data_IF_385863568322
#
_entry.id   IF_385863568322
#
_cell.length_a   1.000
_cell.length_b   1.000
_cell.length_c   1.000
_cell.angle_alpha   90.00
_cell.angle_beta   90.00
_cell.angle_gamma   90.00
#
_symmetry.space_group_name_H-M   'P 1'
#
loop_
_entity.id
_entity.type
_entity.pdbx_description
1 polymer ?
#
# COMPACT_ATOMS: atom_id res chain seq x y z
N UNK A 1 2.47 9.44 -8.61
CA UNK A 1 2.35 8.54 -8.68
C UNK A 1 3.34 7.21 -8.77
N UNK A 2 2.46 6.17 -7.99
CA UNK A 2 3.43 5.09 -7.91
C UNK A 2 2.89 4.19 -8.23
N UNK A 3 3.67 3.14 -9.01
CA UNK A 3 2.88 0.96 -9.09
C UNK A 3 4.17 0.30 -8.58
N UNK A 4 3.80 -0.43 -7.81
CA UNK A 4 4.91 -1.27 -7.32
C UNK A 4 4.23 -2.68 -7.83
N UNK A 5 4.94 -3.87 -7.66
CA UNK A 5 4.26 -4.96 -7.45
C UNK A 5 5.04 -6.42 -6.69
N UNK A 6 5.06 -7.43 -6.62
CA UNK A 6 5.37 -8.80 -6.32
C UNK A 6 5.45 -9.94 -6.65
N UNK A 7 5.98 -10.41 -7.74
CA UNK A 7 5.06 -12.00 -8.32
C UNK A 7 6.20 -13.26 -6.79
N UNK A 8 4.89 -13.87 -6.49
CA UNK A 8 5.27 -15.07 -5.39
C UNK A 8 5.76 -14.81 -4.15
N UNK A 9 5.21 -13.38 -3.95
CA UNK A 9 5.35 -12.73 -1.98
C UNK A 9 5.12 -13.76 -1.32
N UNK A 10 5.66 -14.34 -0.16
CA UNK A 10 5.04 -14.90 0.94
C UNK A 10 4.94 -13.94 2.12
N UNK A 11 3.96 -14.13 2.87
CA UNK A 11 3.80 -13.01 4.01
C UNK A 11 3.19 -14.10 5.12
N UNK A 12 3.69 -13.80 6.01
CA UNK A 12 3.74 -14.45 7.49
C UNK A 12 2.52 -13.71 8.21
N UNK A 13 1.25 -14.08 9.31
CA UNK A 13 0.39 -13.40 9.61
C UNK A 13 0.58 -12.38 10.37
N UNK A 14 -0.19 -11.18 9.78
CA UNK A 14 -0.34 -9.84 10.23
C UNK A 14 0.82 -8.87 9.98
N UNK A 15 1.30 -9.17 8.85
CA UNK A 15 2.44 -8.86 8.05
C UNK A 15 2.36 -8.00 7.27
N UNK A 16 3.00 -6.43 6.61
CA UNK A 16 2.79 -6.36 5.84
C UNK A 16 3.17 -7.00 4.05
N UNK A 17 2.19 -6.87 2.77
CA UNK A 17 3.23 -7.31 1.98
C UNK A 17 4.12 -6.50 1.16
N UNK A 18 5.54 -7.39 1.25
CA UNK A 18 5.68 -6.71 0.21
C UNK A 18 5.96 -6.76 -1.31
N UNK A 19 6.21 -5.60 -1.75
CA UNK A 19 6.10 -5.09 -2.95
C UNK A 19 7.87 -5.12 -3.73
N UNK A 20 8.33 -6.14 -4.32
CA UNK A 20 9.67 -6.15 -4.17
C UNK A 20 10.02 -5.07 -6.04
N UNK A 21 9.52 -4.82 -6.97
CA UNK A 21 9.53 -4.04 -7.66
C UNK A 21 8.67 -2.92 -8.01
N UNK A 22 8.98 -1.76 -9.05
CA UNK A 22 8.19 -0.92 -9.05
C UNK A 22 8.34 -0.38 -10.61
N UNK A 23 7.45 -0.81 -11.24
CA UNK A 23 7.00 -0.29 -12.84
C UNK A 23 6.94 1.02 -12.86
N UNK A 24 6.45 1.64 -11.78
CA UNK A 24 5.90 3.00 -12.47
C UNK A 24 6.52 4.17 -11.30
N UNK A 25 7.36 5.47 -11.01
CA UNK A 25 7.45 6.40 -10.49
C UNK A 25 7.46 7.50 -11.25
N UNK A 26 7.00 8.43 -10.96
CA UNK A 26 6.30 9.84 -11.03
C UNK A 26 6.22 10.73 -9.90
N UNK A 27 7.40 11.75 -10.31
CA UNK A 27 7.27 12.71 -8.89
C UNK A 27 7.70 12.18 -7.75
N UNK A 28 7.93 13.06 -7.06
CA UNK A 28 8.32 12.70 -5.26
C UNK A 28 6.74 12.70 -4.29
N UNK A 29 5.35 12.50 -5.11
CA UNK A 29 4.24 12.80 -4.15
C UNK A 29 4.20 10.96 -3.39
N UNK A 30 4.34 10.31 -4.17
CA UNK A 30 4.15 9.01 -3.75
C UNK A 30 5.54 8.03 -3.85
N UNK A 31 6.26 7.34 -2.84
CA UNK A 31 7.67 6.92 -3.25
C UNK A 31 7.25 5.46 -2.19
N UNK A 32 7.82 4.06 -3.00
CA UNK A 32 8.29 3.19 -1.65
C UNK A 32 9.59 3.36 -0.97
N UNK A 33 9.71 3.31 0.19
CA UNK A 33 10.31 4.06 0.93
C UNK A 33 11.21 2.34 1.49
N UNK A 34 10.45 1.32 1.74
CA UNK A 34 11.31 0.35 1.65
C UNK A 34 10.07 -0.78 1.52
N UNK A 35 10.20 -1.92 0.80
CA UNK A 35 9.34 -3.17 0.49
C UNK A 35 8.11 -3.26 0.68
N UNK A 36 8.36 -2.68 1.74
CA UNK A 36 6.48 -2.79 2.61
C UNK A 36 5.87 -1.47 2.94
N UNK A 37 6.87 -0.29 2.34
CA UNK A 37 6.66 0.57 3.50
C UNK A 37 6.32 2.12 1.97
N UNK A 38 4.64 2.26 1.92
CA UNK A 38 4.90 4.08 0.80
C UNK A 38 4.76 4.64 1.64
N UNK A 39 5.33 6.04 1.21
CA UNK A 39 5.24 7.24 1.92
C UNK A 39 4.69 8.10 1.01
N UNK A 40 3.39 8.44 1.04
CA UNK A 40 3.27 10.43 0.82
C UNK A 40 3.77 10.85 1.33
N UNK A 41 3.87 12.08 0.44
CA UNK A 41 4.66 13.12 1.18
C UNK A 41 4.31 14.49 1.22
N UNK A 42 3.06 14.81 0.05
CA UNK A 42 2.57 15.73 0.08
C UNK A 42 1.28 15.86 0.35
N UNK A 43 0.45 16.73 0.53
CA UNK A 43 -0.60 17.28 1.22
C UNK A 43 -1.51 16.88 -0.21
N UNK A 44 -3.21 16.29 0.31
CA UNK A 44 -3.49 15.90 -1.07
C UNK A 44 -4.75 14.69 -0.49
N UNK A 45 -5.50 14.12 -1.64
CA UNK A 45 -6.28 13.38 -1.55
C UNK A 45 -5.76 12.31 -2.59
N UNK A 46 -5.61 11.06 -2.59
CA UNK A 46 -4.28 9.82 -3.35
C UNK A 46 -5.52 8.96 -3.30
N UNK A 47 -5.47 8.15 -4.73
CA UNK A 47 -6.70 7.40 -4.33
C UNK A 47 -5.47 5.69 -4.92
N UNK A 48 -6.06 4.91 -3.93
CA UNK A 48 -4.97 3.71 -3.85
C UNK A 48 -5.69 2.36 -4.50
N UNK A 49 -5.04 1.85 -5.14
CA UNK A 49 -6.04 0.37 -5.95
C UNK A 49 -4.78 -0.54 -5.16
N UNK A 50 -5.19 -1.73 -4.96
CA UNK A 50 -4.60 -2.80 -4.56
C UNK A 50 -5.45 -4.55 -5.41
N UNK A 51 -4.58 -5.13 -5.88
CA UNK A 51 -5.17 -5.83 -6.87
C UNK A 51 -3.59 -7.25 -6.40
N UNK A 52 -4.56 -8.33 -5.71
CA UNK A 52 -3.70 -9.48 -5.75
C UNK A 52 -4.14 -11.09 -5.72
N UNK A 53 -3.53 -11.98 -6.30
CA UNK A 53 -3.89 -13.25 -6.17
C UNK A 53 -3.57 -14.19 -5.13
N UNK A 54 -3.72 -15.14 -4.46
CA UNK A 54 -3.32 -15.58 -3.04
C UNK A 54 -4.01 -17.26 -3.49
N UNK A 55 -3.23 -18.05 -2.58
CA UNK A 55 -2.98 -19.06 -2.97
C UNK A 55 -4.19 -19.95 -2.13
N UNK A 56 -4.31 -19.44 -0.81
CA UNK A 56 -5.72 -19.90 -0.27
C UNK A 56 -6.49 -18.54 0.27
N UNK A 57 -7.89 -18.98 0.46
CA UNK A 57 -8.16 -17.58 1.23
C UNK A 57 -7.48 -16.86 2.36
N UNK A 58 -7.63 -15.39 1.92
CA UNK A 58 -6.72 -14.29 2.62
C UNK A 58 -7.85 -13.12 3.15
N UNK A 59 -7.77 -12.62 3.77
CA UNK A 59 -8.03 -10.88 3.79
C UNK A 59 -6.70 -10.53 4.07
N UNK A 60 -6.59 -8.97 3.38
CA UNK A 60 -5.41 -7.99 3.48
C UNK A 60 -6.72 -6.58 3.78
N UNK A 61 -5.72 -6.11 4.32
CA UNK A 61 -6.37 -4.82 4.60
C UNK A 61 -5.18 -3.61 4.98
N UNK A 62 -5.71 -2.54 3.66
CA UNK A 62 -4.55 -1.14 4.00
C UNK A 62 -4.85 -0.87 5.30
N UNK A 63 -3.23 -0.14 5.51
CA UNK A 63 -3.26 0.42 7.53
C UNK A 63 -2.15 2.05 6.81
N UNK A 64 -3.12 2.99 7.20
CA UNK A 64 -2.44 4.13 7.22
C UNK A 64 -2.08 4.66 8.23
N UNK A 65 -0.16 5.07 8.34
CA UNK A 65 -0.11 5.43 9.60
C UNK A 65 -0.09 4.50 11.06
N UNK A 66 -0.05 2.98 10.54
CA UNK A 66 -0.52 1.96 11.53
C UNK A 66 -1.51 1.51 11.91
N UNK A 67 -2.61 2.41 11.20
CA UNK A 67 -4.18 2.68 11.43
C UNK A 67 -4.57 1.74 10.68
N UNK A 68 -5.61 0.79 10.96
CA UNK A 68 -6.75 -0.35 9.63
C UNK A 68 -7.93 0.96 9.67
N UNK A 69 -7.67 0.83 7.90
CA UNK A 69 -8.83 1.45 7.07
C UNK A 69 -10.01 0.42 6.93
N UNK A 70 -11.24 1.03 7.44
CA UNK A 70 -12.15 -0.52 7.56
C UNK A 70 -12.65 -0.53 5.77
N UNK A 71 -12.52 0.68 4.91
CA UNK A 71 -13.14 0.75 3.72
C UNK A 71 -12.33 0.04 2.70
N UNK A 72 -11.51 -0.03 3.19
CA UNK A 72 -9.84 -0.88 2.46
C UNK A 72 -9.72 -2.32 2.88
N UNK A 73 -10.21 -3.46 2.61
CA UNK A 73 -10.02 -4.48 2.58
C UNK A 73 -10.51 -5.07 2.01
N UNK A 74 -10.44 -6.52 1.84
CA UNK A 74 -10.72 -7.78 0.72
C UNK A 74 -10.43 -9.21 1.29
N UNK A 75 -11.50 -10.10 1.23
CA UNK A 75 -11.29 -11.41 1.36
C UNK A 75 -11.39 -11.92 0.28
N UNK A 76 -10.95 -13.23 0.31
CA UNK A 76 -10.88 -14.36 -0.78
C UNK A 76 -9.37 -14.54 -1.00
N UNK A 77 -9.49 -15.75 -2.25
CA UNK A 77 -8.16 -15.88 -3.28
C UNK A 77 -7.94 -14.70 -4.18
N UNK A 78 -8.75 -13.97 -4.79
CA UNK A 78 -8.53 -12.73 -5.71
C UNK A 78 -9.25 -11.96 -5.07
N UNK A 79 -8.23 -10.73 -4.22
CA UNK A 79 -7.83 -9.93 -3.83
C UNK A 79 -8.13 -8.31 -4.60
N UNK A 80 -8.37 -7.55 -3.90
CA UNK A 80 -8.98 -6.35 -4.53
C UNK A 80 -9.56 -5.00 -3.70
N UNK A 81 -9.06 -3.94 -3.74
CA UNK A 81 -9.66 -3.07 -3.33
C UNK A 81 -9.48 -1.79 -4.11
N UNK A 82 -9.71 -0.32 -3.87
CA UNK A 82 -9.80 0.88 -3.95
C UNK A 82 -10.69 1.73 -3.10
N UNK A 83 -9.65 2.78 -2.76
CA UNK A 83 -10.23 3.57 -1.84
C UNK A 83 -9.45 5.47 -1.98
N UNK A 84 -9.76 6.10 -1.31
CA UNK A 84 -9.04 7.43 -1.01
C UNK A 84 -8.73 7.69 0.02
N UNK A 85 -7.62 8.25 0.28
CA UNK A 85 -6.69 8.71 1.33
C UNK A 85 -6.45 10.16 1.48
N UNK A 86 -6.84 10.02 2.44
CA UNK A 86 -6.31 12.12 2.61
C UNK A 86 -5.11 11.97 3.46
N UNK A 87 -4.26 13.22 2.45
CA UNK A 87 -2.80 13.57 3.31
C UNK A 87 -3.33 15.14 3.88
N UNK A 88 -2.76 15.48 5.31
CA UNK A 88 -3.35 16.69 5.63
C UNK A 88 -2.10 17.42 6.08
N UNK A 89 -1.04 16.41 5.82
CA UNK A 89 0.81 17.20 5.97
C UNK A 89 1.62 16.79 4.98
N UNK A 90 2.50 17.97 4.71
CA UNK A 90 3.83 17.84 3.31
C UNK A 90 4.64 17.18 4.38
N UNK A 91 5.56 16.22 3.61
CA UNK A 91 7.14 15.90 4.62
C UNK A 91 8.10 16.88 4.23
N UNK A 92 8.10 17.68 5.24
CA UNK A 92 8.90 19.01 5.10
C UNK A 92 10.09 18.58 5.80
N UNK A 93 11.52 19.16 5.54
CA UNK A 93 12.46 18.77 6.28
C UNK A 93 12.52 19.89 7.13
N UNK A 94 11.35 20.74 6.47
CA UNK A 94 12.01 22.31 8.08
C UNK A 94 11.28 22.01 9.40
N UNK A 95 10.26 20.84 9.36
CA UNK A 95 9.03 21.08 10.20
C UNK A 95 9.01 19.58 11.13
N UNK A 96 9.64 18.86 11.10
CA UNK A 96 9.80 18.04 11.08
C UNK A 96 9.04 16.62 11.18
N UNK A 97 7.49 17.23 10.58
CA UNK A 97 6.80 16.26 10.44
C UNK A 97 7.18 14.60 9.34
N UNK A 98 6.52 13.77 9.61
CA UNK A 98 6.90 12.63 9.23
C UNK A 98 6.09 12.33 7.45
N UNK A 99 6.17 11.66 6.99
CA UNK A 99 5.75 11.52 5.96
C UNK A 99 4.09 10.53 5.98
N UNK A 100 3.45 10.60 5.73
CA UNK A 100 1.99 9.41 6.04
C UNK A 100 2.59 8.51 5.03
N UNK A 101 2.35 7.27 5.76
CA UNK A 101 2.96 5.87 5.64
C UNK A 101 1.52 4.96 4.92
N UNK A 102 1.83 4.08 4.09
CA UNK A 102 0.74 3.52 4.08
C UNK A 102 1.27 1.91 3.78
N UNK A 103 1.13 0.60 3.90
CA UNK A 103 0.85 -0.51 4.19
C UNK A 103 -0.15 -1.39 3.81
N UNK A 104 0.17 -2.75 3.55
CA UNK A 104 -0.97 -3.91 2.89
C UNK A 104 -0.84 -4.57 3.72
N UNK A 105 -1.42 -5.28 4.76
CA UNK A 105 -1.38 -5.84 6.08
C UNK A 105 -1.88 -7.40 5.21
N UNK A 106 -1.43 -8.73 5.37
CA UNK A 106 -2.00 -9.78 5.07
C UNK A 106 -2.71 -10.43 6.81
N UNK A 107 -3.85 -11.02 7.08
CA UNK A 107 -4.33 -11.61 8.11
C UNK A 107 -3.73 -12.61 8.45
N UNK A 108 -3.93 -14.13 7.04
CA UNK A 108 -3.67 -14.96 7.70
C UNK A 108 -1.96 -15.14 7.13
N UNK A 109 -1.03 -16.10 6.98
CA UNK A 109 -0.06 -17.24 6.44
C UNK A 109 -0.37 -17.04 5.04
N UNK A 110 0.19 -16.70 4.02
CA UNK A 110 0.18 -16.66 2.75
C UNK A 110 1.42 -16.67 1.70
N UNK A 111 0.85 -17.06 0.31
CA UNK A 111 1.56 -17.07 -0.90
C UNK A 111 0.48 -16.33 -1.75
N UNK A 112 1.37 -15.15 -2.31
CA UNK A 112 0.91 -14.41 -3.41
C UNK A 112 1.17 -14.36 -5.19
N UNK A 113 0.65 -15.19 -5.40
CA UNK A 113 1.35 -15.54 -6.57
C UNK A 113 1.47 -14.18 -7.57
N UNK A 114 0.51 -13.01 -6.96
CA UNK A 114 1.14 -11.23 -7.56
C UNK A 114 0.04 -10.91 -6.50
N UNK A 115 0.95 -9.10 -6.71
CA UNK A 115 0.29 -8.41 -5.58
C UNK A 115 0.49 -7.07 -6.34
N UNK A 116 -0.29 -5.92 -6.06
CA UNK A 116 -0.03 -4.64 -7.24
C UNK A 116 -0.63 -3.87 -6.41
N UNK A 117 0.32 -2.68 -6.31
CA UNK A 117 -0.57 -1.22 -5.89
C UNK A 117 0.01 -0.21 -6.78
N UNK A 118 -1.43 0.57 -7.12
CA UNK A 118 -0.72 1.79 -7.53
C UNK A 118 -1.66 2.95 -6.69
N UNK A 119 -0.73 3.62 -6.84
CA UNK A 119 -0.94 5.14 -5.73
C UNK A 119 -0.81 6.35 -6.65
N UNK A 120 -1.74 6.89 -6.79
CA UNK A 120 -1.75 8.70 -7.68
C UNK A 120 -2.55 9.62 -6.70
N UNK A 121 -1.71 11.07 -7.01
CA UNK A 121 -2.35 12.05 -6.14
C UNK A 121 -3.79 12.70 -7.30
N UNK A 122 -4.78 12.58 -6.49
CA UNK A 122 -6.22 13.19 -7.60
C UNK A 122 -6.34 14.27 -7.24
N UNK A 123 -6.15 15.27 -6.09
CA UNK A 123 -6.58 16.84 -5.86
C UNK A 123 -5.16 17.04 -4.90
#
# INVERSE_FOLDING_TARGET
MLEAYSLNATVTPLAPIPFNSVSLVKGCTAVLASPTTIELNKRGVYAVTFNGTAAASDTVQLYKDGVAQPQAQSTGTSLGFSTLVQVDRDNSSCCCASPVTLQVVSELAATLADANITVTKVC
#
